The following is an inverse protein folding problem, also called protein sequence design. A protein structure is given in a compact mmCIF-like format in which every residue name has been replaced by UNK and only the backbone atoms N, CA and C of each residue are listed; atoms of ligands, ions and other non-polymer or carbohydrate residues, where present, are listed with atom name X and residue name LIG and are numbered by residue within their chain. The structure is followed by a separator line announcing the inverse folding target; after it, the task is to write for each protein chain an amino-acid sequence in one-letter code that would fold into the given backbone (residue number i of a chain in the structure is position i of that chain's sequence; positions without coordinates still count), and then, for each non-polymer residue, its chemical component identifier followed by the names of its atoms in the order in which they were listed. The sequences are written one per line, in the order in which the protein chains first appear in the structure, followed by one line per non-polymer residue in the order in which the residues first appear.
data_IF_506067220334
#
_entry.id   IF_506067220334
#
_cell.length_a   1.000
_cell.length_b   1.000
_cell.length_c   1.000
_cell.angle_alpha   90.00
_cell.angle_beta   90.00
_cell.angle_gamma   90.00
#
_symmetry.space_group_name_H-M   'P 1'
#
loop_
_entity.id
_entity.type
_entity.pdbx_description
1 polymer ?
#
# COMPACT_ATOMS: atom_id res chain seq x y z
N UNK A 1 -18.80 -0.15 12.92
CA UNK A 1 -19.40 1.41 13.39
C UNK A 1 -17.97 2.24 12.64
N UNK A 2 -16.97 2.07 12.72
CA UNK A 2 -15.61 2.78 12.57
C UNK A 2 -15.71 2.80 10.99
N UNK A 3 -15.12 1.83 10.29
CA UNK A 3 -15.11 1.89 9.00
C UNK A 3 -16.34 2.24 8.14
N UNK A 4 -17.53 1.83 8.49
CA UNK A 4 -18.81 2.38 7.68
C UNK A 4 -18.60 4.23 7.98
N UNK A 5 -18.23 4.68 9.26
CA UNK A 5 -18.38 6.05 9.21
C UNK A 5 -17.00 6.43 8.36
N UNK A 6 -15.87 6.12 8.40
CA UNK A 6 -15.08 6.76 7.15
C UNK A 6 -15.23 6.68 6.00
N UNK A 7 -16.01 5.69 5.01
CA UNK A 7 -17.03 4.94 3.72
C UNK A 7 -17.52 6.30 3.91
N UNK A 8 -18.57 6.57 4.71
CA UNK A 8 -19.66 7.63 4.69
C UNK A 8 -19.04 9.11 4.86
N UNK A 9 -17.48 9.23 4.97
CA UNK A 9 -16.89 10.33 5.10
C UNK A 9 -16.05 10.89 3.58
N UNK A 10 -15.71 9.45 2.90
CA UNK A 10 -14.87 9.93 1.82
C UNK A 10 -16.14 10.26 0.84
N UNK A 11 -17.40 9.31 1.02
CA UNK A 11 -18.41 9.75 0.01
C UNK A 11 -18.76 11.22 0.20
N UNK A 12 -19.25 11.71 1.25
CA UNK A 12 -19.90 13.20 1.44
C UNK A 12 -18.46 14.62 1.22
N UNK A 13 -17.23 13.63 0.97
CA UNK A 13 -16.50 15.07 1.09
C UNK A 13 -15.85 14.55 -0.89
N UNK A 14 -16.16 13.29 -1.48
CA UNK A 14 -16.12 12.59 -2.93
C UNK A 14 -14.25 12.32 -2.90
N UNK A 15 -13.74 11.99 -2.32
CA UNK A 15 -12.65 10.98 -1.88
C UNK A 15 -12.81 9.84 -2.10
N UNK A 16 -12.15 9.65 -3.47
CA UNK A 16 -12.29 8.53 -4.36
C UNK A 16 -11.54 6.76 -3.62
N UNK A 17 -10.58 6.96 -2.50
CA UNK A 17 -9.98 6.07 -2.31
C UNK A 17 -9.91 6.30 -0.97
N UNK A 18 -10.45 4.89 -0.25
CA UNK A 18 -9.93 5.01 1.65
C UNK A 18 -8.71 4.00 1.52
N UNK A 19 -7.54 4.08 1.76
CA UNK A 19 -6.65 3.25 2.37
C UNK A 19 -6.73 2.40 3.49
N UNK A 20 -6.93 1.47 3.25
CA UNK A 20 -6.45 0.66 4.91
C UNK A 20 -5.71 -0.89 5.08
N UNK A 21 -5.06 -0.61 5.94
CA UNK A 21 -4.05 -2.04 6.60
C UNK A 21 -5.46 -3.13 6.43
N UNK A 22 -5.49 -4.97 6.28
CA UNK A 22 -6.58 -5.21 6.24
C UNK A 22 -7.25 -6.02 7.07
N UNK A 23 -6.31 -5.92 8.43
CA UNK A 23 -6.33 -6.35 9.84
C UNK A 23 -5.32 -7.16 10.23
N UNK A 24 -5.44 -7.70 11.21
CA UNK A 24 -4.94 -8.99 12.16
C UNK A 24 -5.59 -9.65 12.42
N UNK A 25 -5.30 -11.08 12.29
CA UNK A 25 -6.04 -12.10 12.91
C UNK A 25 -5.23 -12.40 14.10
N UNK A 26 -4.51 -11.58 14.98
CA UNK A 26 -4.34 -11.76 16.68
C UNK A 26 -3.81 -13.15 17.11
N UNK A 27 -5.00 -13.44 18.04
CA UNK A 27 -4.67 -15.34 18.07
C UNK A 27 -5.40 -15.89 17.82
N UNK A 28 -6.21 -15.52 16.35
CA UNK A 28 -7.21 -16.69 15.48
C UNK A 28 -6.26 -17.13 14.46
N UNK A 29 -6.43 -18.03 13.63
CA UNK A 29 -5.67 -18.28 11.96
C UNK A 29 -5.61 -17.23 11.04
N UNK A 30 -4.85 -17.42 10.35
CA UNK A 30 -4.62 -16.54 8.80
C UNK A 30 -6.25 -16.66 8.48
N UNK A 31 -6.69 -17.91 8.07
CA UNK A 31 -8.24 -18.36 7.29
C UNK A 31 -9.17 -17.55 7.95
N UNK A 32 -8.68 -17.41 9.49
CA UNK A 32 -10.25 -17.03 10.36
C UNK A 32 -10.48 -15.82 10.38
N UNK A 33 -8.98 -14.74 10.27
CA UNK A 33 -8.59 -13.59 10.09
C UNK A 33 -9.00 -12.98 8.61
N UNK A 34 -8.80 -13.88 7.64
CA UNK A 34 -9.50 -13.07 5.95
C UNK A 34 -10.81 -13.14 6.08
N UNK A 35 -11.30 -14.62 6.85
CA UNK A 35 -13.06 -14.76 6.66
C UNK A 35 -13.63 -13.99 7.21
N UNK A 36 -12.86 -13.13 8.32
CA UNK A 36 -13.74 -12.08 8.98
C UNK A 36 -13.85 -10.83 8.54
N UNK A 37 -12.96 -10.78 7.66
CA UNK A 37 -12.33 -9.49 6.66
C UNK A 37 -13.26 -9.44 5.35
N UNK A 38 -13.53 -11.19 4.78
CA UNK A 38 -14.39 -10.62 3.55
C UNK A 38 -16.12 -10.44 4.76
N UNK A 39 -16.21 -11.36 5.45
CA UNK A 39 -18.08 -11.42 6.24
C UNK A 39 -18.17 -9.21 6.29
N UNK A 40 -16.93 -8.89 6.90
CA UNK A 40 -17.28 -7.13 7.38
C UNK A 40 -17.64 -6.34 6.25
N UNK A 41 -16.53 -6.54 4.65
CA UNK A 41 -16.61 -5.56 3.98
C UNK A 41 -18.24 -6.14 2.69
N UNK A 42 -18.36 -7.32 2.95
CA UNK A 42 -19.94 -8.27 2.32
C UNK A 42 -20.87 -7.31 2.69
N UNK A 43 -20.85 -7.06 4.66
CA UNK A 43 -21.50 -6.62 5.13
C UNK A 43 -22.01 -4.97 4.80
N UNK A 44 -20.00 -3.96 4.89
CA UNK A 44 -20.31 -2.69 4.38
C UNK A 44 -21.12 -2.38 3.16
N UNK A 45 -20.96 -3.38 1.91
CA UNK A 45 -21.28 -3.26 0.53
C UNK A 45 -22.72 -2.99 0.75
N UNK A 46 -23.53 -3.99 1.43
CA UNK A 46 -24.78 -4.59 1.53
C UNK A 46 -25.75 -3.23 2.04
N UNK A 47 -24.94 -2.54 2.94
CA UNK A 47 -25.58 -1.62 3.79
C UNK A 47 -25.06 -0.35 3.10
N UNK A 48 -24.30 -0.06 2.65
CA UNK A 48 -24.04 1.67 1.37
C UNK A 48 -24.11 1.43 0.61
N UNK A 49 -25.53 0.81 -1.06
CA UNK A 49 -25.59 0.47 -1.66
C UNK A 49 -24.88 1.97 -2.52
N UNK A 50 -24.40 2.00 -3.53
CA UNK A 50 -24.42 2.78 -4.84
C UNK A 50 -23.14 4.08 -4.20
N UNK A 51 -22.56 3.58 -2.96
CA UNK A 51 -21.32 4.16 -2.63
C UNK A 51 -20.06 4.22 -3.73
N UNK A 52 -19.56 5.17 -4.23
CA UNK A 52 -18.17 4.96 -5.03
C UNK A 52 -16.87 4.83 -4.90
N UNK A 53 -16.56 5.56 -3.55
CA UNK A 53 -15.33 5.28 -2.77
C UNK A 53 -15.04 3.73 -2.69
N UNK A 54 -13.45 3.61 -3.28
CA UNK A 54 -12.81 2.22 -3.00
C UNK A 54 -12.10 1.75 -2.12
N UNK A 55 -12.43 1.24 -1.50
CA UNK A 55 -11.46 0.85 -0.35
C UNK A 55 -10.11 0.07 -0.57
N UNK A 56 -9.44 0.74 -0.65
CA UNK A 56 -8.12 0.20 -1.21
C UNK A 56 -6.97 -0.59 0.23
N UNK A 57 -7.27 -2.04 -0.44
CA UNK A 57 -6.16 -3.14 0.67
C UNK A 57 -4.56 -2.75 0.47
N UNK A 58 -4.11 -2.26 1.27
CA UNK A 58 -2.40 -1.76 1.86
C UNK A 58 -1.70 -3.03 2.57
N UNK A 59 -0.86 -3.49 1.69
CA UNK A 59 0.40 -4.76 2.12
C UNK A 59 0.90 -4.10 2.92
N UNK A 60 1.01 -5.09 4.26
CA UNK A 60 2.10 -4.93 5.08
C UNK A 60 3.11 -5.45 5.54
N UNK A 61 3.86 -4.99 6.09
CA UNK A 61 5.58 -5.61 6.86
C UNK A 61 5.48 -6.76 7.11
N UNK A 62 3.87 -7.31 7.54
CA UNK A 62 3.36 -8.93 8.20
C UNK A 62 3.87 -9.01 9.30
N UNK A 63 4.17 -7.89 10.44
CA UNK A 63 5.00 -7.72 11.86
C UNK A 63 3.83 -8.59 12.68
N UNK A 64 4.01 -9.63 13.59
CA UNK A 64 3.28 -10.27 14.49
C UNK A 64 2.05 -11.08 13.59
N UNK A 65 0.73 -10.65 14.09
CA UNK A 65 -0.69 -11.23 13.12
C UNK A 65 -1.16 -10.36 12.02
N UNK A 66 -0.26 -9.43 11.24
CA UNK A 66 -0.93 -8.44 10.40
C UNK A 66 -1.55 -9.54 9.25
N UNK A 67 -2.12 -9.28 8.66
CA UNK A 67 -2.52 -9.43 7.10
C UNK A 67 -2.77 -9.12 6.12
N UNK A 68 -2.40 -9.39 4.56
CA UNK A 68 -1.98 -8.62 3.76
C UNK A 68 -0.04 -8.33 3.38
N UNK A 69 0.49 -9.71 3.88
CA UNK A 69 1.72 -9.22 4.21
C UNK A 69 2.37 -9.79 2.44
N UNK A 70 1.34 -10.86 1.98
CA UNK A 70 1.85 -11.38 0.57
C UNK A 70 0.70 -10.94 -0.33
N UNK A 71 0.80 -11.02 -1.35
CA UNK A 71 0.13 -10.42 -2.80
C UNK A 71 -1.65 -11.97 -2.57
N UNK A 72 -1.26 -12.50 -2.52
CA UNK A 72 -1.93 -14.02 -2.50
C UNK A 72 -2.92 -13.69 -1.17
N UNK A 73 -2.32 -13.23 -0.26
CA UNK A 73 -3.19 -12.71 1.10
C UNK A 73 -4.17 -11.74 0.51
N UNK A 74 -3.87 -10.84 -0.42
CA UNK A 74 -4.60 -9.67 -0.55
C UNK A 74 -5.48 -9.97 -1.83
N UNK A 75 -4.96 -10.64 -2.57
CA UNK A 75 -6.01 -11.63 -3.85
C UNK A 75 -7.36 -11.87 -3.28
N UNK A 76 -6.70 -12.64 -2.32
CA UNK A 76 -7.79 -13.93 -1.97
C UNK A 76 -9.08 -12.67 -1.42
N UNK A 77 -8.69 -12.21 -0.04
CA UNK A 77 -9.61 -10.83 0.25
C UNK A 77 -10.38 -10.58 -0.39
N UNK A 78 -10.08 -9.99 -1.88
CA UNK A 78 -10.80 -9.12 -2.76
C UNK A 78 -11.60 -10.45 -3.56
N UNK A 79 -11.06 -11.24 -4.31
CA UNK A 79 -11.66 -12.43 -4.59
C UNK A 79 -12.70 -12.60 -3.99
N UNK A 80 -12.75 -13.17 -2.83
CA UNK A 80 -14.00 -13.49 -2.22
C UNK A 80 -14.82 -12.79 -1.91
N UNK A 81 -14.82 -11.48 -1.67
CA UNK A 81 -16.01 -10.03 -1.82
C UNK A 81 -17.04 -10.06 -2.60
N UNK A 82 -18.01 -10.24 -1.96
CA UNK A 82 -19.52 -10.45 -3.50
C UNK A 82 -19.39 -9.16 -4.31
N UNK A 83 -18.31 -8.20 -4.00
CA UNK A 83 -18.44 -6.93 -5.15
C UNK A 83 -17.08 -6.74 -5.03
N UNK A 84 -16.03 -7.03 -5.83
CA UNK A 84 -14.69 -6.79 -6.04
C UNK A 84 -14.31 -5.39 -6.30
N UNK A 85 -15.03 -4.89 -7.44
CA UNK A 85 -14.64 -3.18 -7.63
C UNK A 85 -15.06 -2.40 -6.85
N UNK A 86 -15.18 -2.57 -5.89
CA UNK A 86 -15.54 -1.84 -4.70
C UNK A 86 -14.61 -1.86 -3.14
N UNK A 87 -13.40 -2.75 -4.16
CA UNK A 87 -12.09 -3.18 -3.10
C UNK A 87 -10.91 -2.59 -4.44
N UNK A 88 -9.43 -2.25 -4.05
CA UNK A 88 -8.79 -1.89 -4.70
C UNK A 88 -7.27 -2.86 -3.75
N UNK A 89 -5.85 -2.24 -4.28
CA UNK A 89 -5.04 -2.39 -3.81
C UNK A 89 -4.27 -0.47 -3.66
N UNK A 90 -3.35 -0.99 -2.07
CA UNK A 90 -2.33 0.42 -2.39
C UNK A 90 -0.87 -0.90 -1.86
N UNK A 91 0.27 -0.22 -2.24
CA UNK A 91 1.34 -0.79 -2.47
C UNK A 91 2.06 0.49 -2.01
N UNK A 92 2.52 -0.21 -0.61
CA UNK A 92 3.48 0.63 0.31
C UNK A 92 4.63 0.23 -0.03
N UNK A 93 5.84 0.47 -0.18
CA UNK A 93 7.32 0.22 -0.66
C UNK A 93 7.77 -0.21 0.86
N UNK A 94 7.83 0.51 1.77
CA UNK A 94 8.86 -0.24 3.01
C UNK A 94 7.97 -1.37 3.45
N UNK A 95 6.84 -1.48 2.97
CA UNK A 95 6.03 -3.03 3.70
C UNK A 95 6.62 -3.89 2.91
N UNK A 96 6.38 -3.70 1.28
CA UNK A 96 7.06 -4.82 0.19
C UNK A 96 8.59 -5.05 0.78
N UNK A 97 9.57 -4.40 0.94
CA UNK A 97 10.19 -4.46 1.63
C UNK A 97 10.45 -5.65 3.12
N UNK A 98 10.47 -4.58 3.92
CA UNK A 98 10.08 -5.57 4.72
C UNK A 98 9.50 -6.80 4.84
N UNK A 99 8.09 -7.18 4.08
CA UNK A 99 7.56 -8.26 3.80
C UNK A 99 8.19 -9.56 3.39
N UNK A 100 9.67 -8.91 1.96
CA UNK A 100 10.18 -9.92 2.45
C UNK A 100 10.31 -9.80 0.29
N UNK A 101 9.16 -8.79 -0.17
CA UNK A 101 9.52 -8.51 -1.60
C UNK A 101 11.28 -7.63 -1.97
N UNK A 102 11.98 -7.77 -2.86
CA UNK A 102 13.22 -7.38 -3.10
C UNK A 102 12.91 -6.25 -3.94
N UNK A 103 12.73 -5.07 -3.23
CA UNK A 103 12.59 -3.94 -4.06
C UNK A 103 13.64 -3.03 -3.73
N UNK A 104 15.29 -3.09 -3.71
CA UNK A 104 16.14 -2.70 -3.32
C UNK A 104 16.96 -2.40 -4.45
N UNK A 105 16.20 -2.64 -5.43
CA UNK A 105 17.49 -2.00 -6.83
C UNK A 105 15.84 -1.91 -8.10
N UNK A 106 16.77 -1.80 -9.28
CA UNK A 106 15.61 -1.26 -10.75
C UNK A 106 14.30 -2.58 -10.48
N UNK A 107 15.64 -3.52 -11.22
CA UNK A 107 15.34 -5.06 -11.44
C UNK A 107 14.44 -5.83 -11.08
N UNK A 108 14.84 -5.74 -9.10
CA UNK A 108 13.90 -6.01 -8.41
C UNK A 108 12.81 -5.78 -8.12
N UNK A 109 12.75 -4.42 -8.14
CA UNK A 109 10.76 -3.77 -8.03
C UNK A 109 10.69 -3.90 -9.51
N UNK A 110 11.11 -4.25 -10.79
CA UNK A 110 10.71 -3.99 -11.59
C UNK A 110 9.33 -5.82 -11.85
N UNK A 111 10.26 -6.63 -10.87
CA UNK A 111 10.57 -8.03 -10.70
C UNK A 111 8.88 -7.94 -10.30
N UNK A 112 8.85 -7.36 -8.45
CA UNK A 112 7.79 -7.32 -7.55
C UNK A 112 6.81 -6.98 -8.13
N UNK A 113 6.41 -5.56 -9.09
CA UNK A 113 5.38 -5.18 -9.54
C UNK A 113 5.19 -6.15 -10.46
N UNK A 114 5.99 -6.74 -11.55
CA UNK A 114 5.39 -7.78 -12.68
C UNK A 114 4.31 -9.13 -11.83
N UNK A 115 4.93 -9.57 -10.31
CA UNK A 115 4.71 -10.38 -10.10
C UNK A 115 3.00 -9.70 -9.00
N UNK A 116 3.14 -8.82 -8.84
CA UNK A 116 1.88 -7.82 -8.30
C UNK A 116 1.15 -7.84 -9.68
N UNK A 117 1.49 -7.64 -10.74
CA UNK A 117 0.86 -7.52 -11.77
C UNK A 117 -0.22 -8.84 -11.85
N UNK A 118 0.53 -10.19 -11.99
CA UNK A 118 0.43 -11.50 -12.32
C UNK A 118 -0.63 -11.71 -11.38
N UNK A 119 -0.56 -11.31 -9.99
CA UNK A 119 -1.43 -11.99 -8.69
C UNK A 119 -2.48 -10.97 -8.44
N UNK A 120 -2.70 -9.90 -8.31
CA UNK A 120 -3.37 -8.82 -8.02
C UNK A 120 -4.27 -7.81 -9.27
N UNK A 121 -3.34 -7.85 -10.26
CA UNK A 121 -3.42 -7.16 -11.46
C UNK A 121 -3.02 -5.17 -10.96
N UNK A 122 -2.17 -4.87 -11.78
CA UNK A 122 -2.24 -3.52 -11.79
C UNK A 122 -3.21 -2.12 -12.09
N UNK A 123 -4.12 -2.91 -12.86
CA UNK A 123 -5.65 -2.11 -12.64
C UNK A 123 -6.15 -1.94 -11.66
N UNK A 124 -6.04 -2.54 -11.03
CA UNK A 124 -6.82 -2.71 -9.32
C UNK A 124 -6.00 -1.98 -8.59
N UNK A 125 -4.28 -1.74 -8.73
CA UNK A 125 -3.90 -0.74 -7.74
C UNK A 125 -4.47 0.87 -8.13
N UNK A 126 -4.83 1.74 -6.91
CA UNK A 126 -5.27 3.01 -6.83
C UNK A 126 -4.46 3.56 -6.00
N UNK A 127 -3.26 3.35 -5.34
CA UNK A 127 -2.48 4.10 -4.69
C UNK A 127 -1.60 3.67 -4.74
N UNK A 128 0.00 4.19 -4.42
CA UNK A 128 1.18 3.74 -4.00
C UNK A 128 1.84 4.81 -3.16
N UNK A 129 1.95 4.07 -1.89
CA UNK A 129 3.16 5.01 -0.46
C UNK A 129 4.19 4.98 -0.82
N UNK A 130 5.34 6.05 -1.30
CA UNK A 130 6.42 5.89 -1.17
C UNK A 130 7.62 6.06 -0.45
N UNK A 131 7.20 4.92 0.92
CA UNK A 131 8.69 5.10 1.87
C UNK A 131 9.79 4.61 1.82
N UNK A 132 10.76 5.06 2.08
CA UNK A 132 12.07 3.90 2.40
C UNK A 132 11.77 3.30 3.80
N UNK A 133 12.79 2.45 3.64
CA UNK A 133 12.36 1.45 4.65
C UNK A 133 14.22 1.54 5.86
N UNK A 134 13.76 1.80 7.00
CA UNK A 134 15.21 1.66 7.88
C UNK A 134 15.01 -0.20 7.77
N UNK A 135 14.67 -1.16 7.81
CA UNK A 135 14.25 -2.29 7.87
C UNK A 135 14.88 -2.66 6.65
N UNK A 136 16.08 -4.06 6.84
CA UNK A 136 16.45 -4.91 5.60
C UNK A 136 14.93 -5.78 5.47
N UNK A 137 15.58 -6.49 4.41
CA UNK A 137 14.46 -7.23 3.58
C UNK A 137 13.96 -8.33 4.74
N UNK A 138 13.10 -8.18 4.59
CA UNK A 138 11.66 -9.23 5.50
C UNK A 138 12.49 -9.19 6.33
N UNK A 139 12.46 -7.83 7.15
CA UNK A 139 12.58 -7.44 7.96
C UNK A 139 11.25 -7.42 9.19
N UNK A 140 10.06 -7.71 8.76
CA UNK A 140 9.02 -7.49 9.11
C UNK A 140 8.96 -6.03 9.65
N UNK A 141 9.59 -4.98 9.84
CA UNK A 141 9.60 -3.75 10.92
C UNK A 141 9.17 -2.67 10.15
N UNK A 142 7.76 -2.57 10.31
CA UNK A 142 7.13 -1.16 9.61
C UNK A 142 7.58 0.35 10.10
N UNK A 143 8.95 0.32 9.84
CA UNK A 143 10.10 1.62 10.15
C UNK A 143 10.24 2.59 9.22
N UNK A 144 9.79 3.27 8.64
CA UNK A 144 9.44 4.40 7.15
C UNK A 144 10.49 5.42 7.49
N UNK A 145 11.68 5.40 6.38
CA UNK A 145 12.76 6.52 6.35
C UNK A 145 12.71 7.70 5.09
N UNK A 146 13.39 8.36 4.89
CA UNK A 146 13.79 9.70 4.03
C UNK A 146 13.72 8.79 2.67
N UNK A 147 13.42 9.24 2.18
CA UNK A 147 14.33 8.13 0.08
C UNK A 147 15.43 8.92 -0.11
N UNK A 148 15.96 7.44 -0.13
CA UNK A 148 17.32 6.82 -0.67
C UNK A 148 18.11 7.58 0.63
N UNK A 149 17.37 7.05 1.95
CA UNK A 149 18.33 6.51 3.55
C UNK A 149 17.93 5.66 3.93
N UNK A 150 17.38 4.52 3.02
CA UNK A 150 16.68 3.52 3.70
C UNK A 150 17.36 2.15 2.98
N UNK A 151 17.05 1.03 2.82
CA UNK A 151 16.72 0.02 1.95
C UNK A 151 16.18 -0.35 1.16
N UNK A 152 14.87 0.31 0.58
CA UNK A 152 14.64 0.54 -1.00
C UNK A 152 15.50 1.26 -1.71
N UNK A 153 15.92 2.49 -1.23
CA UNK A 153 16.91 3.02 -2.55
C UNK A 153 16.14 3.59 -3.05
N UNK A 154 17.19 4.53 -4.08
CA UNK A 154 16.95 5.09 -5.09
C UNK A 154 16.46 4.25 -5.73
N UNK A 155 17.37 3.04 -6.71
CA UNK A 155 17.26 2.55 -7.51
C UNK A 155 15.81 1.60 -7.31
N UNK A 156 15.32 0.93 -6.62
CA UNK A 156 14.01 0.64 -6.25
C UNK A 156 12.96 1.87 -6.85
N UNK A 157 13.00 3.26 -5.71
CA UNK A 157 11.89 3.73 -6.49
C UNK A 157 12.04 4.29 -7.73
N UNK A 158 13.32 4.27 -8.61
CA UNK A 158 13.12 4.66 -10.14
C UNK A 158 12.36 3.62 -10.56
N UNK A 159 11.84 2.39 -10.49
CA UNK A 159 10.88 1.45 -10.85
C UNK A 159 9.32 2.42 -10.62
N UNK A 160 8.96 2.19 -9.47
CA UNK A 160 7.63 2.49 -9.17
C UNK A 160 7.65 4.34 -9.81
N UNK A 161 8.48 4.88 -10.11
CA UNK A 161 8.03 6.18 -10.55
C UNK A 161 8.15 6.36 -11.83
N UNK A 162 8.50 5.13 -12.58
CA UNK A 162 8.56 5.40 -13.86
C UNK A 162 8.01 4.03 -14.37
N UNK A 163 7.22 3.57 -13.90
CA UNK A 163 6.38 2.50 -14.54
C UNK A 163 5.08 3.05 -15.15
N UNK A 164 4.89 2.57 -16.45
CA UNK A 164 3.69 3.35 -17.43
C UNK A 164 2.35 2.94 -16.61
N UNK A 165 2.20 2.40 -16.28
CA UNK A 165 0.71 1.86 -15.79
C UNK A 165 0.35 2.85 -14.27
N UNK A 166 1.66 2.51 -13.67
CA UNK A 166 1.41 3.25 -12.23
C UNK A 166 1.30 5.21 -12.52
N UNK A 167 1.70 6.05 -14.02
CA UNK A 167 1.74 7.09 -14.12
C UNK A 167 0.82 8.10 -13.51
N UNK A 168 -0.32 8.08 -13.61
CA UNK A 168 -1.57 8.37 -13.28
C UNK A 168 -1.67 7.89 -12.01
N UNK A 169 -1.36 7.40 -10.80
CA UNK A 169 -1.34 6.60 -9.51
C UNK A 169 -0.88 7.93 -8.65
N UNK A 170 -1.86 8.09 -7.24
CA UNK A 170 -1.60 8.81 -6.68
C UNK A 170 -0.16 8.19 -5.65
N UNK A 171 0.95 9.24 -5.61
CA UNK A 171 1.99 8.32 -4.70
C UNK A 171 2.28 9.80 -3.68
N UNK A 172 1.51 8.56 -2.53
CA UNK A 172 1.91 9.48 -1.17
C UNK A 172 3.05 9.22 -0.18
N UNK A 173 3.59 10.07 0.41
CA UNK A 173 5.08 10.17 1.66
C UNK A 173 4.15 9.99 2.69
N UNK A 174 4.96 8.99 3.42
CA UNK A 174 3.94 8.98 4.76
C UNK A 174 5.82 8.62 5.56
N UNK A 175 6.82 9.38 4.64
CA UNK A 175 8.26 9.33 5.77
C UNK A 175 8.06 10.61 7.23
N UNK A 176 8.92 10.30 7.97
CA UNK A 176 8.90 11.25 9.15
C UNK A 176 8.46 12.43 8.91
N UNK A 177 8.26 13.10 9.95
CA UNK A 177 7.78 14.78 9.90
C UNK A 177 8.65 15.35 10.26
N UNK A 178 10.15 15.46 9.65
CA UNK A 178 11.65 15.87 10.22
C UNK A 178 11.64 17.62 9.31
N UNK A 179 12.80 18.12 9.75
CA UNK A 179 12.89 19.04 8.70
C UNK A 179 14.81 19.56 9.03
N UNK A 180 15.38 19.63 7.82
CA UNK A 180 16.48 20.08 7.78
C UNK A 180 17.25 20.37 8.51
N UNK A 181 18.33 20.71 8.89
CA UNK A 181 19.23 22.03 9.36
C UNK A 181 19.12 23.14 9.06
N UNK A 182 18.72 23.96 7.71
CA UNK A 182 18.10 24.70 7.36
C UNK A 182 16.52 24.80 7.47
N UNK A 183 15.65 24.39 7.88
CA UNK A 183 14.37 24.34 8.34
C UNK A 183 13.47 23.53 7.34
N UNK A 184 14.22 23.19 6.15
CA UNK A 184 12.89 23.06 5.01
C UNK A 184 12.22 21.47 5.93
N UNK A 185 10.98 21.26 5.79
CA UNK A 185 10.51 20.25 5.56
C UNK A 185 11.38 18.72 5.32
N UNK A 186 11.17 17.80 5.02
CA UNK A 186 11.83 16.33 4.80
C UNK A 186 10.88 15.88 3.67
N UNK A 187 9.40 16.29 3.71
CA UNK A 187 8.72 16.17 2.59
C UNK A 187 8.66 16.60 1.24
N UNK A 188 9.13 18.29 1.53
CA UNK A 188 9.97 18.32 0.48
C UNK A 188 11.04 18.33 -0.39
N UNK A 189 12.00 17.95 -0.09
CA UNK A 189 13.27 17.11 0.28
C UNK A 189 12.74 15.83 -1.02
N UNK A 190 12.06 14.86 -0.14
CA UNK A 190 11.61 13.54 -0.48
C UNK A 190 11.01 14.38 -1.93
N UNK A 191 10.37 14.89 -2.13
CA UNK A 191 9.32 14.94 -3.16
C UNK A 191 10.47 15.89 -4.28
N UNK A 192 11.32 16.23 -3.87
CA UNK A 192 12.53 16.59 -4.87
C UNK A 192 13.13 15.32 -5.22
N UNK A 193 13.47 14.70 -4.44
CA UNK A 193 14.59 13.25 -4.16
C UNK A 193 13.74 12.43 -5.64
N UNK A 194 12.29 11.97 -5.20
CA UNK A 194 11.70 11.30 -6.17
C UNK A 194 11.19 11.65 -7.88
N UNK A 195 11.24 13.16 -7.79
CA UNK A 195 10.90 13.83 -8.78
C UNK A 195 12.23 13.79 -9.63
N UNK A 196 13.81 13.62 -9.36
CA UNK A 196 14.88 13.57 -10.18
C UNK A 196 15.07 12.28 -10.59
N UNK A 197 14.44 11.18 -10.20
CA UNK A 197 13.98 9.63 -10.74
C UNK A 197 13.50 9.53 -11.78
N UNK A 198 12.64 10.13 -11.86
CA UNK A 198 12.00 10.23 -13.03
C UNK A 198 12.48 10.89 -14.72
N UNK A 199 12.43 9.49 -15.57
CA UNK A 199 13.05 9.54 -16.81
C UNK A 199 12.59 10.82 -17.44
N UNK A 200 12.66 11.51 -18.56
CA UNK A 200 12.73 13.01 -18.87
C UNK A 200 12.33 12.32 -20.15
#
# INVERSE_FOLDING_TARGET
VLMRAEIERCEVLSIPFLVIHPGAYTTSTLDAGIKRIIRAFNRLHRELPGFRTIVCLENTAGAGSTIGRTFAELQRIRESVRDPKRLGYCLDTCHLLAGGYDVSSQDGADAVLDEFDEICGLEHLKVVHLNDSRGELGSRKDRHTHIGEGFVGKDGFRAFVNRVELAYLPKILETPKEKTAKGTPMDVVNLRRLKRLIRQ
#
